data_IF_520083057868
#
_entry.id   IF_520083057868
#
_cell.length_a   1.000
_cell.length_b   1.000
_cell.length_c   1.000
_cell.angle_alpha   90.00
_cell.angle_beta   90.00
_cell.angle_gamma   90.00
#
_symmetry.space_group_name_H-M   'P 1'
#
loop_
_entity.id
_entity.type
_entity.pdbx_description
1 polymer ?
#
# COMPACT_ATOMS: atom_id res chain seq x y z
N UNK A 1 -9.31 -3.40 18.66
CA UNK A 1 -8.45 -2.74 18.89
C UNK A 1 -7.39 -2.49 17.32
N UNK A 2 -7.66 -1.32 16.54
CA UNK A 2 -6.81 -1.60 15.36
C UNK A 2 -7.68 -0.10 14.43
N UNK A 3 -8.45 0.79 15.19
CA UNK A 3 -8.57 2.19 14.44
C UNK A 3 -7.11 3.46 14.51
N UNK A 4 -7.02 3.18 15.63
CA UNK A 4 -6.01 4.18 15.97
C UNK A 4 -4.76 4.74 15.24
N UNK A 5 -4.22 3.38 14.39
CA UNK A 5 -2.89 2.91 13.67
C UNK A 5 -2.80 3.86 12.91
N UNK A 6 -4.14 3.64 12.01
CA UNK A 6 -4.42 4.53 10.56
C UNK A 6 -4.45 6.28 10.66
N UNK A 7 -4.92 6.42 11.76
CA UNK A 7 -4.94 8.20 12.14
C UNK A 7 -3.32 8.54 12.60
N UNK A 8 -2.38 7.67 12.64
CA UNK A 8 -0.86 8.51 12.65
C UNK A 8 -0.69 8.04 11.47
N UNK A 9 -0.97 7.86 10.57
CA UNK A 9 -0.35 7.77 8.90
C UNK A 9 -0.83 8.91 8.34
N UNK A 10 -0.06 8.81 7.01
CA UNK A 10 0.05 9.51 6.05
C UNK A 10 0.74 8.99 4.85
N UNK A 11 -0.05 9.73 3.49
CA UNK A 11 1.13 9.11 2.33
C UNK A 11 2.53 9.63 2.37
N UNK A 12 3.01 8.45 2.02
CA UNK A 12 4.41 8.89 2.14
C UNK A 12 4.17 9.16 0.51
N UNK A 13 5.21 9.90 0.01
CA UNK A 13 5.33 10.52 -1.30
C UNK A 13 7.19 9.63 -1.32
N UNK A 14 6.53 9.04 -2.55
CA UNK A 14 7.23 7.94 -3.30
C UNK A 14 7.93 8.48 -4.51
N UNK A 15 9.07 8.12 -5.05
CA UNK A 15 9.85 8.33 -6.29
C UNK A 15 9.11 7.41 -6.97
N UNK A 16 8.70 7.41 -8.58
CA UNK A 16 8.52 6.66 -9.85
C UNK A 16 8.71 5.23 -9.45
N UNK A 17 9.94 5.50 -9.18
CA UNK A 17 10.97 3.74 -9.14
C UNK A 17 10.30 2.75 -7.44
N UNK A 18 9.64 3.72 -7.03
CA UNK A 18 9.35 2.95 -5.86
C UNK A 18 7.46 2.62 -6.07
N UNK A 19 7.04 3.31 -6.46
CA UNK A 19 5.73 3.22 -7.35
C UNK A 19 5.56 1.99 -8.07
N UNK A 20 6.54 1.82 -9.49
CA UNK A 20 6.62 1.23 -9.81
C UNK A 20 6.67 -0.53 -9.00
N UNK A 21 7.68 -0.57 -8.15
CA UNK A 21 7.82 -1.82 -7.50
C UNK A 21 6.49 -2.04 -6.25
N UNK A 22 5.94 -1.20 -6.48
CA UNK A 22 4.39 -1.43 -5.35
C UNK A 22 3.59 -1.53 -6.14
N UNK A 23 3.30 -0.89 -7.97
CA UNK A 23 2.08 -1.89 -8.88
C UNK A 23 2.60 -3.37 -9.10
N UNK A 24 3.83 -3.63 -9.04
CA UNK A 24 4.54 -5.08 -9.47
C UNK A 24 3.79 -6.10 -7.93
N UNK A 25 4.10 -5.45 -7.11
CA UNK A 25 3.70 -6.18 -6.08
C UNK A 25 2.05 -6.39 -5.60
N UNK A 26 1.36 -5.45 -6.42
CA UNK A 26 0.13 -5.31 -6.61
C UNK A 26 -0.40 -6.60 -7.45
N UNK A 27 -0.02 -6.68 -8.28
CA UNK A 27 0.10 -7.01 -9.73
C UNK A 27 0.21 -9.21 -9.28
N UNK A 28 1.62 -9.04 -8.52
CA UNK A 28 2.19 -10.13 -7.83
C UNK A 28 0.94 -10.72 -7.05
N UNK A 29 0.19 -9.82 -5.99
CA UNK A 29 -0.76 -10.14 -5.36
C UNK A 29 -2.26 -10.68 -6.06
N UNK A 30 -2.83 -9.70 -6.98
CA UNK A 30 -3.77 -10.12 -7.68
C UNK A 30 -4.00 -11.54 -8.16
N UNK A 31 -2.78 -11.39 -8.96
CA UNK A 31 -2.67 -12.90 -9.91
C UNK A 31 -2.34 -14.01 -8.72
N UNK A 32 -1.90 -14.18 -7.77
CA UNK A 32 -1.84 -15.30 -6.70
C UNK A 32 -3.46 -15.63 -6.25
N UNK A 33 -3.83 -14.06 -6.10
CA UNK A 33 -5.25 -14.52 -5.83
C UNK A 33 -6.14 -15.32 -6.75
N UNK A 34 -7.10 -15.96 -6.02
CA UNK A 34 -8.08 -16.23 -7.03
C UNK A 34 -9.77 -15.92 -6.40
N UNK A 35 -9.69 -14.66 -5.93
CA UNK A 35 -10.67 -13.96 -5.71
C UNK A 35 -11.24 -12.70 -6.37
N UNK A 36 -12.08 -12.50 -6.29
CA UNK A 36 -13.01 -11.54 -7.34
C UNK A 36 -12.54 -10.12 -6.92
N UNK A 37 -11.90 -9.45 -6.05
CA UNK A 37 -11.69 -8.84 -5.00
C UNK A 37 -10.17 -8.32 -5.54
N UNK A 38 -9.79 -6.93 -6.20
CA UNK A 38 -8.84 -6.19 -6.47
C UNK A 38 -8.39 -6.02 -5.59
N UNK A 39 -6.88 -6.29 -5.10
CA UNK A 39 -5.98 -5.41 -4.06
C UNK A 39 -5.49 -4.49 -4.54
N UNK A 40 -5.34 -3.07 -3.95
CA UNK A 40 -4.67 -1.84 -3.57
C UNK A 40 -3.77 -1.61 -3.12
N UNK A 41 -2.31 -1.47 -2.53
CA UNK A 41 -1.46 -1.02 -2.03
C UNK A 41 -1.35 0.38 -1.98
N UNK A 42 -1.14 1.53 -0.91
CA UNK A 42 -0.57 2.42 -0.57
C UNK A 42 0.82 2.58 0.30
N UNK A 43 1.45 3.28 -0.34
CA UNK A 43 2.79 3.92 0.80
C UNK A 43 2.64 4.38 2.10
N UNK A 44 2.73 4.68 2.87
CA UNK A 44 2.01 5.07 4.48
C UNK A 44 3.53 5.11 5.16
N UNK A 45 3.45 6.58 5.53
CA UNK A 45 4.39 6.75 6.73
C UNK A 45 3.77 7.27 7.61
N UNK A 46 4.30 7.41 8.93
CA UNK A 46 4.22 7.91 10.16
C UNK A 46 4.12 9.11 10.32
N UNK A 47 2.95 10.04 10.49
CA UNK A 47 2.74 11.59 10.83
C UNK A 47 4.10 11.97 11.95
N UNK A 48 4.24 13.06 11.48
CA UNK A 48 4.81 13.90 11.88
C UNK A 48 6.33 13.58 12.39
N UNK A 49 7.23 12.74 11.37
CA UNK A 49 8.10 11.95 11.77
C UNK A 49 8.92 12.23 10.44
#
# INVERSE_FOLDING_TARGET
>A
MSSHVLNELEIAPISTEELNKLQEAEKAINSMGKGSEEIYLLALKRRGK
#
